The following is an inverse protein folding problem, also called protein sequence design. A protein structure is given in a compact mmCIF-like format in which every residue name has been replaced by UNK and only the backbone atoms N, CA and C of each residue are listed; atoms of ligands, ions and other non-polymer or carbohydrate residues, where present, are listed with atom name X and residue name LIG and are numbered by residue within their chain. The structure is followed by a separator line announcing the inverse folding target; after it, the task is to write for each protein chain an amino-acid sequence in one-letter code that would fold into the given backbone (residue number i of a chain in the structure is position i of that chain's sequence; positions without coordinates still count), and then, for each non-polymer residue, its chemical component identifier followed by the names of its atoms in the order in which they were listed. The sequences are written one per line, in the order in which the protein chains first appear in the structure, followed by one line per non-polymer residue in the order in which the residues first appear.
data_IF_514461119918
#
_entry.id   IF_514461119918
#
_cell.length_a   1.000
_cell.length_b   1.000
_cell.length_c   1.000
_cell.angle_alpha   90.00
_cell.angle_beta   90.00
_cell.angle_gamma   90.00
#
_symmetry.space_group_name_H-M   'P 1'
#
loop_
_entity.id
_entity.type
_entity.pdbx_description
1 polymer ?
#
# COMPACT_ATOMS: atom_id res chain seq x y z
N UNK A 1 23.09 6.30 -5.11
CA UNK A 1 22.68 5.07 -4.29
C UNK A 1 23.14 3.65 -4.47
N UNK A 2 22.58 3.10 -5.78
CA UNK A 2 22.84 2.12 -5.53
C UNK A 2 24.16 1.84 -7.19
N UNK A 3 24.01 2.33 -7.94
CA UNK A 3 24.63 2.63 -9.45
C UNK A 3 26.05 2.75 -8.88
N UNK A 4 27.01 2.45 -8.11
CA UNK A 4 28.54 2.46 -7.75
C UNK A 4 29.05 1.52 -6.57
N UNK A 5 27.85 0.58 -5.80
CA UNK A 5 28.05 -0.59 -5.12
C UNK A 5 28.74 -1.72 -6.01
N UNK A 6 29.92 -2.02 -5.52
CA UNK A 6 29.93 -3.62 -6.25
C UNK A 6 29.05 -4.63 -5.70
N UNK A 7 29.23 -5.75 -6.65
CA UNK A 7 28.16 -6.80 -6.19
C UNK A 7 26.36 -6.20 -6.15
N UNK A 8 26.33 -5.50 -6.69
CA UNK A 8 24.72 -4.58 -6.77
C UNK A 8 24.85 -3.68 -8.83
N UNK A 9 23.39 -4.33 -9.15
CA UNK A 9 23.09 -3.87 -10.21
C UNK A 9 22.04 -3.52 -10.36
N UNK A 10 21.54 -2.21 -11.17
CA UNK A 10 19.85 -2.35 -11.58
C UNK A 10 19.83 -2.72 -12.49
N UNK A 11 19.38 -3.92 -12.71
CA UNK A 11 19.08 -4.96 -14.34
C UNK A 11 18.20 -4.01 -14.69
N UNK A 12 16.92 -3.71 -13.82
CA UNK A 12 15.33 -3.02 -14.74
C UNK A 12 14.58 -2.33 -14.03
N UNK A 13 14.02 -1.30 -14.33
CA UNK A 13 12.90 -0.70 -13.52
C UNK A 13 11.82 -0.55 -14.43
N UNK A 14 10.79 -0.05 -13.95
CA UNK A 14 9.13 -0.28 -14.40
C UNK A 14 8.68 0.77 -13.16
N UNK A 15 7.46 1.37 -13.71
CA UNK A 15 6.10 1.92 -13.32
C UNK A 15 5.52 1.28 -12.12
N UNK A 16 5.20 -0.08 -13.11
CA UNK A 16 4.42 -0.89 -12.23
C UNK A 16 5.05 -2.51 -12.51
N UNK A 17 4.52 -3.54 -11.89
CA UNK A 17 4.81 -4.78 -11.66
C UNK A 17 4.46 -5.68 -13.19
N UNK A 18 3.15 -5.52 -13.46
CA UNK A 18 3.36 -5.79 -14.82
C UNK A 18 4.12 -5.00 -16.22
N UNK A 19 4.54 -4.23 -16.11
CA UNK A 19 5.82 -4.05 -16.86
C UNK A 19 6.68 -4.36 -16.64
N UNK A 20 7.33 -4.67 -15.20
CA UNK A 20 8.83 -5.11 -15.09
C UNK A 20 8.87 -6.70 -15.65
N UNK A 21 7.58 -7.41 -14.70
CA UNK A 21 8.03 -8.89 -15.88
C UNK A 21 7.69 -8.80 -17.23
N UNK A 22 7.50 -8.09 -18.10
CA UNK A 22 7.31 -8.04 -19.15
C UNK A 22 8.44 -7.60 -19.58
N UNK A 23 9.89 -7.18 -19.35
CA UNK A 23 11.37 -7.15 -19.34
C UNK A 23 11.80 -8.11 -19.52
N UNK A 24 11.70 -9.40 -19.30
CA UNK A 24 12.09 -10.59 -19.09
C UNK A 24 13.51 -10.89 -19.05
N UNK A 25 13.73 -9.86 -17.60
CA UNK A 25 15.11 -9.94 -17.25
C UNK A 25 15.30 -10.59 -16.19
N UNK A 26 16.72 -11.52 -15.95
CA UNK A 26 16.28 -12.27 -14.79
C UNK A 26 17.45 -10.96 -13.21
N UNK A 27 16.57 -11.27 -12.53
CA UNK A 27 16.40 -10.76 -11.30
C UNK A 27 16.68 -11.72 -9.78
N UNK A 28 17.31 -11.20 -8.94
CA UNK A 28 17.54 -11.85 -7.67
C UNK A 28 16.49 -11.34 -6.68
N UNK A 29 16.01 -10.12 -6.76
CA UNK A 29 15.04 -9.16 -6.22
C UNK A 29 14.78 -8.11 -6.52
N UNK A 30 13.18 -7.46 -6.18
CA UNK A 30 12.15 -6.59 -6.57
C UNK A 30 12.63 -5.10 -5.41
N UNK A 31 12.83 -4.72 -5.67
CA UNK A 31 12.49 -3.50 -4.66
C UNK A 31 11.20 -3.28 -5.01
N UNK A 32 10.48 -3.09 -3.75
CA UNK A 32 9.28 -2.53 -4.61
C UNK A 32 8.62 -1.21 -3.90
N UNK A 33 8.39 -0.28 -4.46
CA UNK A 33 7.51 0.76 -4.09
C UNK A 33 5.88 0.51 -3.23
N UNK A 34 5.38 0.68 -2.18
CA UNK A 34 4.07 0.74 -2.08
C UNK A 34 3.05 1.24 -2.84
N UNK A 35 3.51 2.46 -3.61
CA UNK A 35 2.61 3.35 -4.61
C UNK A 35 3.31 3.54 -5.59
N UNK A 36 2.59 2.68 -6.90
CA UNK A 36 2.89 2.15 -7.79
C UNK A 36 1.79 3.08 -8.96
N UNK A 37 2.01 3.87 -10.04
CA UNK A 37 1.35 5.06 -10.58
C UNK A 37 0.32 4.00 -10.91
N UNK A 38 -0.05 2.91 -10.91
CA UNK A 38 -1.08 2.31 -11.07
C UNK A 38 -1.78 2.16 -10.34
N UNK A 39 -1.81 2.54 -8.78
CA UNK A 39 -2.91 2.07 -8.09
C UNK A 39 -3.14 0.55 -7.47
N UNK A 40 -2.31 0.01 -7.90
CA UNK A 40 -2.10 -1.44 -7.54
C UNK A 40 -1.79 -1.80 -6.21
N UNK A 41 -2.39 -2.97 -5.26
CA UNK A 41 -2.09 -3.02 -3.95
C UNK A 41 -1.15 -3.67 -4.05
N UNK A 42 -0.43 -3.37 -2.60
CA UNK A 42 0.92 -4.54 -2.07
C UNK A 42 0.62 -5.43 -2.26
N UNK A 43 -0.25 -6.39 -1.86
CA UNK A 43 -0.39 -7.39 -2.17
C UNK A 43 -0.62 -8.47 -3.35
N UNK A 44 -1.20 -7.77 -4.38
CA UNK A 44 -1.39 -7.95 -5.39
C UNK A 44 -0.12 -8.10 -6.22
N UNK A 45 0.61 -6.81 -5.68
CA UNK A 45 2.13 -6.64 -6.51
C UNK A 45 2.78 -7.98 -6.09
N UNK A 46 3.03 -8.34 -4.52
CA UNK A 46 4.01 -9.49 -4.43
C UNK A 46 3.23 -10.69 -4.53
N UNK A 47 2.27 -10.46 -4.75
CA UNK A 47 1.38 -12.09 -5.18
C UNK A 47 2.18 -12.15 -6.86
N UNK A 48 1.68 -11.47 -7.76
CA UNK A 48 2.48 -11.35 -8.97
C UNK A 48 4.13 -11.49 -9.17
N UNK A 49 4.38 -11.32 -7.90
CA UNK A 49 6.18 -11.13 -7.82
C UNK A 49 6.76 -12.59 -7.87
N UNK A 50 6.10 -13.17 -6.83
CA UNK A 50 6.33 -14.46 -6.03
C UNK A 50 5.32 -15.62 -7.45
N UNK A 51 4.58 -15.12 -7.85
CA UNK A 51 3.80 -16.00 -9.21
C UNK A 51 5.09 -15.82 -10.01
N UNK A 52 6.23 -14.95 -10.07
CA UNK A 52 7.25 -15.03 -11.50
C UNK A 52 8.43 -15.45 -10.26
N UNK A 53 8.40 -16.35 -9.06
CA UNK A 53 9.62 -16.43 -8.76
C UNK A 53 10.10 -15.22 -8.20
N UNK A 54 9.72 -14.26 -8.22
CA UNK A 54 10.67 -12.94 -7.49
C UNK A 54 10.34 -12.82 -5.90
N UNK A 55 11.57 -12.41 -5.49
CA UNK A 55 11.20 -12.59 -3.64
C UNK A 55 11.39 -10.57 -3.73
N UNK A 56 10.46 -9.82 -2.87
CA UNK A 56 10.52 -8.52 -2.97
C UNK A 56 10.72 -7.98 -1.37
N UNK A 57 11.94 -7.01 -1.52
CA UNK A 57 11.96 -5.83 -0.72
C UNK A 57 11.43 -4.90 -0.82
N UNK A 58 10.47 -4.35 0.38
CA UNK A 58 9.77 -3.08 0.26
C UNK A 58 11.18 -1.40 0.45
N UNK A 59 10.89 -0.66 -0.30
CA UNK A 59 11.54 0.46 -0.09
C UNK A 59 10.71 1.56 -0.70
N UNK A 60 10.45 1.83 0.94
CA UNK A 60 9.02 3.50 0.47
C UNK A 60 9.45 4.33 1.23
N UNK A 61 8.67 5.71 1.01
CA UNK A 61 8.90 6.90 2.04
C UNK A 61 8.11 6.70 3.22
N UNK A 62 7.61 5.35 3.98
CA UNK A 62 6.84 5.22 5.03
C UNK A 62 5.63 6.02 5.47
N UNK A 63 5.05 6.58 4.34
CA UNK A 63 3.79 7.25 4.54
C UNK A 63 2.51 6.87 5.28
N UNK A 64 2.27 5.78 5.06
CA UNK A 64 1.33 5.20 5.44
C UNK A 64 1.48 3.43 5.81
N UNK A 65 1.31 3.32 7.06
CA UNK A 65 1.40 1.75 8.16
C UNK A 65 0.43 1.10 7.58
N UNK A 66 -0.69 1.28 6.81
CA UNK A 66 -1.43 0.36 6.36
C UNK A 66 -0.82 -0.46 5.00
N UNK A 67 -0.20 0.56 4.11
CA UNK A 67 0.27 -0.31 2.86
C UNK A 67 1.77 -1.54 3.28
N UNK A 68 2.33 -0.75 4.44
CA UNK A 68 3.45 -1.56 5.10
C UNK A 68 3.20 -3.10 5.62
N UNK A 69 1.65 -2.72 6.72
CA UNK A 69 0.98 -4.25 6.52
C UNK A 69 0.66 -4.52 6.09
N UNK A 70 -0.09 -4.58 4.70
CA UNK A 70 -0.29 -4.90 4.11
C UNK A 70 0.71 -5.75 2.87
N UNK A 71 1.72 -5.44 2.98
CA UNK A 71 3.02 -5.92 2.20
C UNK A 71 3.75 -6.66 3.01
N UNK A 72 4.07 -6.12 4.43
CA UNK A 72 4.24 -7.62 5.39
C UNK A 72 3.27 -8.80 5.55
N UNK A 73 1.84 -8.91 5.85
CA UNK A 73 1.08 -9.83 5.54
C UNK A 73 1.49 -10.21 4.00
N UNK A 74 1.66 -9.95 3.13
CA UNK A 74 1.94 -10.91 1.59
C UNK A 74 3.28 -11.46 1.76
N UNK A 75 3.77 -11.53 2.51
CA UNK A 75 5.12 -11.64 2.78
C UNK A 75 6.39 -11.45 2.18
N UNK A 76 6.91 -10.37 2.29
CA UNK A 76 8.08 -9.40 1.77
C UNK A 76 9.25 -9.47 2.74
N UNK A 77 10.58 -9.34 2.17
CA UNK A 77 11.61 -9.85 2.99
C UNK A 77 12.07 -9.32 3.69
N UNK A 78 11.13 -7.81 4.10
CA UNK A 78 11.07 -6.57 4.58
C UNK A 78 10.71 -5.73 4.07
N UNK A 79 11.34 -4.15 4.99
CA UNK A 79 10.75 -2.90 4.83
C UNK A 79 12.13 -2.22 5.03
N UNK A 80 12.01 -1.27 4.37
CA UNK A 80 13.30 -0.12 4.13
C UNK A 80 13.26 1.44 3.72
N UNK A 81 12.62 2.31 4.64
CA UNK A 81 12.85 3.72 4.25
C UNK A 81 13.62 4.01 3.55
N UNK A 82 13.14 4.77 2.03
CA UNK A 82 13.59 5.40 1.40
C UNK A 82 14.66 6.82 1.81
N UNK A 83 14.82 7.28 2.87
CA UNK A 83 14.86 8.17 3.89
C UNK A 83 16.03 7.74 4.78
N UNK A 84 16.39 5.93 5.03
CA UNK A 84 17.24 5.85 5.78
C UNK A 84 18.92 5.38 4.83
N UNK A 85 19.97 5.68 5.65
CA UNK A 85 21.21 5.53 5.60
C UNK A 85 21.55 4.67 4.27
N UNK A 86 22.54 5.03 3.34
CA UNK A 86 22.85 4.19 2.02
C UNK A 86 23.36 3.02 2.21
N UNK A 87 24.23 3.21 3.92
CA UNK A 87 25.03 1.76 4.18
C UNK A 87 23.81 0.50 4.38
N UNK A 88 22.74 1.15 5.27
CA UNK A 88 21.54 0.26 5.52
C UNK A 88 20.62 -0.35 4.67
N UNK A 89 20.96 0.44 3.51
CA UNK A 89 19.64 -0.07 2.71
C UNK A 89 20.18 -0.94 1.83
N UNK A 90 21.86 -0.88 1.39
CA UNK A 90 22.50 -1.48 0.77
C UNK A 90 22.74 -3.02 1.60
N UNK A 91 23.15 -2.87 2.72
CA UNK A 91 22.91 -4.00 3.60
C UNK A 91 21.82 -4.66 3.66
N UNK A 92 20.34 -4.06 3.71
CA UNK A 92 18.90 -4.83 3.63
C UNK A 92 19.13 -5.41 2.07
N UNK A 93 18.99 -4.64 0.93
CA UNK A 93 19.54 -5.30 -0.16
C UNK A 93 20.30 -6.46 -0.41
N UNK A 94 20.87 -6.70 -0.06
CA UNK A 94 22.21 -7.98 0.36
C UNK A 94 21.69 -8.83 0.96
N UNK A 95 21.31 -8.66 1.97
CA UNK A 95 20.44 -9.52 2.59
C UNK A 95 19.42 -9.98 2.08
N UNK A 96 18.61 -9.58 2.17
CA UNK A 96 16.97 -9.87 1.09
C UNK A 96 17.30 -10.67 -0.52
N UNK A 97 18.33 -10.10 -1.34
CA UNK A 97 19.05 -10.84 -1.82
C UNK A 97 19.63 -12.10 -1.96
N UNK A 98 19.80 -12.65 -0.55
CA UNK A 98 20.14 -14.13 -0.08
C UNK A 98 19.06 -14.75 0.16
N UNK A 99 17.72 -13.89 -0.24
CA UNK A 99 16.23 -14.98 0.78
C UNK A 99 16.44 -14.79 2.03
N UNK A 100 17.11 -13.94 2.75
CA UNK A 100 16.82 -13.67 4.05
C UNK A 100 15.72 -12.24 4.53
N UNK A 101 15.56 -12.67 5.59
CA UNK A 101 14.55 -11.60 6.14
C UNK A 101 15.18 -10.45 6.88
N UNK A 102 15.02 -9.31 6.15
CA UNK A 102 15.76 -7.96 6.73
C UNK A 102 14.50 -7.47 7.93
N UNK A 103 15.10 -7.55 9.27
CA UNK A 103 14.42 -7.01 10.35
C UNK A 103 14.94 -5.93 10.37
N UNK A 104 13.96 -4.65 10.30
CA UNK A 104 14.06 -3.33 10.59
C UNK A 104 13.19 -2.64 11.76
N UNK A 105 13.46 -1.46 12.22
CA UNK A 105 12.33 -1.36 12.97
C UNK A 105 10.66 -0.85 12.77
N UNK A 106 10.55 -0.83 11.34
CA UNK A 106 9.55 -0.46 10.29
C UNK A 106 8.61 -2.08 9.96
N UNK A 107 9.44 -3.43 9.88
CA UNK A 107 9.69 -4.38 9.77
C UNK A 107 8.38 -4.92 11.05
N UNK A 108 9.31 -5.27 12.46
CA UNK A 108 8.83 -5.53 13.48
C UNK A 108 7.60 -4.35 13.82
N UNK A 109 7.42 -3.12 14.07
CA UNK A 109 6.22 -2.11 13.80
C UNK A 109 5.09 -2.87 12.83
N UNK A 110 5.25 -3.31 12.07
CA UNK A 110 4.36 -3.60 11.09
C UNK A 110 3.94 -4.66 11.59
N UNK A 111 4.89 -6.41 12.08
CA UNK A 111 4.37 -7.35 12.57
C UNK A 111 3.75 -6.97 13.79
N UNK A 112 4.72 -6.32 15.01
CA UNK A 112 3.90 -6.58 16.21
C UNK A 112 2.51 -5.34 16.47
N UNK A 113 2.36 -5.18 15.09
CA UNK A 113 1.65 -3.59 15.20
C UNK A 113 0.46 -4.75 15.36
N UNK A 114 -0.58 -4.95 16.32
CA UNK A 114 -1.71 -5.48 16.56
C UNK A 114 -2.48 -5.88 14.79
N UNK A 115 -2.07 -7.70 15.32
CA UNK A 115 -2.81 -8.29 14.04
C UNK A 115 -4.47 -8.17 13.86
N UNK A 116 -4.67 -7.96 15.14
CA UNK A 116 -6.34 -7.10 15.08
C UNK A 116 -6.90 -5.58 15.12
N UNK A 117 -5.56 -5.00 14.76
CA UNK A 117 -5.96 -3.90 13.98
C UNK A 117 -6.23 -3.49 12.74
N UNK A 118 -7.91 -3.76 12.58
CA UNK A 118 -8.04 -4.46 10.95
C UNK A 118 -8.18 -3.18 10.47
N UNK A 119 -8.08 -2.93 9.00
CA UNK A 119 -8.31 -2.03 8.73
C UNK A 119 -10.07 -2.27 8.89
N UNK A 120 -10.56 -0.92 9.03
CA UNK A 120 -11.36 -0.97 9.70
C UNK A 120 -13.11 -2.03 9.43
N UNK A 121 -12.14 -3.19 8.98
CA UNK A 121 -13.25 -4.45 8.46
C UNK A 121 -14.36 -4.25 7.37
N UNK A 122 -13.94 -2.88 6.42
CA UNK A 122 -14.55 -2.86 5.75
C UNK A 122 -14.92 -3.29 4.56
N UNK A 123 -16.61 -4.32 4.12
CA UNK A 123 -16.84 -5.19 3.29
C UNK A 123 -15.99 -4.67 1.43
N UNK A 124 -16.06 -4.92 0.47
CA UNK A 124 -15.55 -4.48 -0.97
C UNK A 124 -16.73 -3.48 -0.98
N UNK A 125 -17.43 -3.93 -0.85
CA UNK A 125 -18.96 -3.01 -1.25
C UNK A 125 -19.10 -1.62 -0.39
N UNK A 126 -18.65 -1.45 0.69
CA UNK A 126 -18.27 -0.47 1.66
C UNK A 126 -17.14 0.38 1.42
N UNK A 127 -16.17 -0.24 0.54
CA UNK A 127 -14.83 -0.26 0.15
C UNK A 127 -15.04 1.10 -0.98
N UNK A 128 -15.72 0.37 -1.98
CA UNK A 128 -16.07 1.24 -3.40
C UNK A 128 -16.66 2.59 -2.73
N UNK A 129 -18.17 1.86 -2.11
CA UNK A 129 -18.57 3.48 -1.69
C UNK A 129 -18.06 4.19 -0.76
N UNK A 130 -17.05 3.79 0.15
CA UNK A 130 -16.26 4.91 0.88
C UNK A 130 -15.40 5.67 -0.23
N UNK A 131 -14.48 4.98 -1.44
CA UNK A 131 -13.71 5.55 -2.58
C UNK A 131 -14.26 6.41 -3.24
N UNK A 132 -15.30 6.52 -3.22
CA UNK A 132 -16.05 7.08 -4.36
C UNK A 132 -16.39 8.61 -3.68
N UNK A 133 -17.35 8.21 -2.45
CA UNK A 133 -17.72 9.54 -1.61
C UNK A 133 -17.43 10.48 -1.32
N UNK A 134 -15.74 9.87 -0.63
CA UNK A 134 -15.18 10.26 0.42
C UNK A 134 -14.27 11.38 -0.83
N UNK A 135 -13.93 10.50 -2.14
CA UNK A 135 -12.94 11.30 -3.15
C UNK A 135 -13.94 12.67 -3.79
N UNK A 136 -14.95 12.99 -3.07
CA UNK A 136 -15.92 14.32 -3.37
C UNK A 136 -17.45 14.12 -3.94
N UNK A 137 -17.56 13.08 -4.51
CA UNK A 137 -18.66 12.42 -5.27
C UNK A 137 -20.03 12.49 -4.32
N UNK A 138 -21.52 13.34 -4.77
CA UNK A 138 -22.51 13.27 -4.23
C UNK A 138 -23.11 11.47 -3.96
N UNK A 139 -24.02 11.40 -3.16
CA UNK A 139 -24.43 10.14 -2.74
C UNK A 139 -25.71 9.88 -4.15
N UNK A 140 -25.71 10.78 -4.86
CA UNK A 140 -26.69 10.34 -5.79
C UNK A 140 -25.58 10.09 -6.91
N UNK A 141 -24.38 10.25 -6.92
CA UNK A 141 -23.71 9.92 -8.39
C UNK A 141 -23.05 8.41 -7.81
N UNK A 142 -22.36 8.47 -6.54
CA UNK A 142 -22.26 6.81 -5.97
C UNK A 142 -23.24 5.74 -6.28
N UNK A 143 -24.39 6.45 -5.70
CA UNK A 143 -25.69 5.62 -6.36
C UNK A 143 -25.46 5.03 -7.82
N UNK A 144 -25.25 6.32 -9.00
CA UNK A 144 -25.20 5.71 -10.11
C UNK A 144 -24.36 4.90 -10.41
N UNK A 145 -22.93 5.18 -9.94
CA UNK A 145 -21.84 4.74 -10.44
C UNK A 145 -22.00 2.97 -9.75
N UNK A 146 -22.26 2.77 -8.46
CA UNK A 146 -22.14 1.71 -7.56
C UNK A 146 -23.59 0.61 -8.05
N UNK A 147 -24.49 0.87 -9.19
CA UNK A 147 -25.59 0.33 -8.92
C UNK A 147 -26.71 0.17 -7.99
N UNK A 148 -26.71 1.18 -6.87
CA UNK A 148 -27.36 1.22 -5.40
C UNK A 148 -28.57 1.96 -5.51
N UNK A 149 -29.21 2.42 -4.59
CA UNK A 149 -30.19 3.44 -4.42
C UNK A 149 -29.24 4.52 -3.63
N UNK A 150 -29.80 6.04 -4.01
CA UNK A 150 -28.80 6.99 -2.61
C UNK A 150 -29.36 6.40 -0.88
N UNK A 151 -30.58 5.68 -1.01
CA UNK A 151 -30.36 5.61 0.67
C UNK A 151 -29.98 4.42 0.94
N UNK A 152 -29.49 3.32 -0.02
CA UNK A 152 -28.63 2.54 0.65
C UNK A 152 -27.37 3.00 0.53
N UNK A 153 -26.81 4.16 -0.08
CA UNK A 153 -25.54 4.77 -0.08
C UNK A 153 -25.21 5.35 1.62
N UNK A 154 -25.88 5.83 1.76
CA UNK A 154 -26.28 6.58 2.76
C UNK A 154 -26.02 5.77 4.21
N UNK A 155 -26.95 4.52 3.92
CA UNK A 155 -26.97 3.54 4.92
C UNK A 155 -25.70 3.23 5.01
N UNK A 156 -24.73 2.58 4.06
CA UNK A 156 -22.82 2.76 3.91
C UNK A 156 -22.22 3.34 4.51
N UNK A 157 -22.31 4.65 4.04
CA UNK A 157 -21.63 5.69 4.76
C UNK A 157 -22.10 5.75 6.55
N UNK A 158 -22.73 5.80 6.81
CA UNK A 158 -23.48 5.62 8.27
C UNK A 158 -22.72 4.02 9.01
N UNK A 159 -22.68 3.08 8.32
CA UNK A 159 -22.30 1.99 8.62
C UNK A 159 -20.49 2.27 9.21
N UNK A 160 -19.99 2.82 7.88
CA UNK A 160 -18.46 3.66 7.44
C UNK A 160 -17.70 4.27 9.10
N UNK A 161 -18.79 4.91 9.00
CA UNK A 161 -18.55 5.71 10.03
C UNK A 161 -18.88 5.08 11.16
N UNK A 162 -19.58 4.45 11.47
CA UNK A 162 -19.61 3.55 12.76
C UNK A 162 -18.77 2.26 13.17
N UNK A 163 -18.19 1.74 11.69
CA UNK A 163 -16.60 0.99 12.11
C UNK A 163 -15.78 1.85 12.40
N UNK A 164 -15.68 3.23 12.01
CA UNK A 164 -14.44 3.71 11.94
C UNK A 164 -14.52 4.66 13.69
N UNK A 165 -15.69 4.91 13.72
CA UNK A 165 -15.87 4.94 15.71
C UNK A 165 -15.51 4.31 16.50
N UNK A 166 -15.81 2.76 16.20
CA UNK A 166 -15.65 1.50 16.96
C UNK A 166 -14.00 1.51 16.76
N UNK A 167 -13.48 1.67 16.00
CA UNK A 167 -11.82 1.58 16.12
C UNK A 167 -11.25 2.74 16.86
N UNK A 168 -12.07 3.67 17.51
CA UNK A 168 -11.20 4.71 17.74
C UNK A 168 -10.65 5.83 17.05
N UNK A 169 -11.32 5.99 15.34
CA UNK A 169 -11.10 6.59 14.50
C UNK A 169 -12.28 7.39 13.56
N UNK A 170 -12.77 8.07 14.59
CA UNK A 170 -14.27 8.64 14.07
C UNK A 170 -13.61 9.41 13.09
N UNK A 171 -14.85 9.88 12.45
CA UNK A 171 -14.89 10.38 10.96
C UNK A 171 -16.30 10.90 10.13
N UNK A 172 -17.22 11.64 11.10
CA UNK A 172 -17.92 12.46 11.21
C UNK A 172 -18.06 13.16 10.05
N UNK A 173 -17.38 13.65 9.41
CA UNK A 173 -17.17 14.63 8.01
C UNK A 173 -16.76 14.05 6.83
N UNK A 174 -17.24 14.58 5.55
CA UNK A 174 -16.80 13.98 4.87
C UNK A 174 -15.16 13.90 4.56
N UNK A 175 -14.34 15.34 4.88
CA UNK A 175 -13.02 15.22 5.09
C UNK A 175 -12.36 14.26 5.73
N UNK A 176 -12.99 13.93 7.27
CA UNK A 176 -12.45 12.96 7.85
C UNK A 176 -12.82 11.73 7.41
N UNK A 177 -13.34 10.85 6.98
CA UNK A 177 -13.68 10.05 5.86
C UNK A 177 -12.63 10.39 4.79
N UNK A 178 -12.78 11.42 4.42
CA UNK A 178 -11.73 11.11 3.27
C UNK A 178 -9.85 11.38 3.71
N UNK A 179 -9.75 11.09 4.59
CA UNK A 179 -8.50 11.06 5.98
C UNK A 179 -8.07 9.44 5.41
N UNK A 180 -8.97 9.66 6.40
CA UNK A 180 -9.15 7.38 6.86
C UNK A 180 -8.99 7.10 5.37
N UNK A 181 -10.15 7.41 4.70
CA UNK A 181 -9.66 6.43 3.44
C UNK A 181 -8.23 6.48 2.51
N UNK A 182 -7.66 7.60 2.89
CA UNK A 182 -6.28 7.65 2.17
C UNK A 182 -5.57 7.34 3.66
N UNK A 183 -5.96 6.92 4.70
CA UNK A 183 -4.68 6.28 5.19
C UNK A 183 -5.07 5.14 5.62
N UNK A 184 -5.99 4.21 5.23
CA UNK A 184 -5.87 2.98 4.96
C UNK A 184 -6.03 2.63 3.76
N UNK A 185 -5.24 3.51 2.81
CA UNK A 185 -4.99 3.22 1.40
C UNK A 185 -6.22 2.65 0.05
N UNK A 186 -7.10 3.54 0.74
CA UNK A 186 -9.16 2.92 0.09
C UNK A 186 -8.45 4.63 -1.18
N UNK A 187 -8.24 5.49 -0.93
CA UNK A 187 -7.86 6.62 -2.00
C UNK A 187 -6.29 6.79 -1.78
N UNK A 188 -5.84 7.51 -3.03
CA UNK A 188 -4.41 8.04 -3.32
C UNK A 188 -4.11 8.77 -2.67
N UNK A 189 -2.81 9.35 -1.77
CA UNK A 189 -2.65 10.74 -1.50
C UNK A 189 -2.91 11.79 -2.54
N UNK A 190 -3.35 12.96 -1.98
CA UNK A 190 -3.34 14.42 -2.97
C UNK A 190 -1.48 14.24 -3.38
N UNK A 191 -1.16 14.28 -4.61
CA UNK A 191 -0.11 14.60 -4.85
C UNK A 191 -0.28 16.48 -4.96
N UNK A 192 0.84 17.18 -4.15
CA UNK A 192 0.57 18.62 -4.37
C UNK A 192 1.52 18.94 -5.36
N UNK A 193 0.69 19.69 -6.83
CA UNK A 193 1.18 20.29 -7.49
C UNK A 193 1.96 21.42 -6.75
N UNK A 194 3.41 21.41 -6.97
CA UNK A 194 4.00 22.01 -6.93
C UNK A 194 4.17 22.98 -8.22
N UNK A 195 3.49 24.33 -7.67
CA UNK A 195 3.50 25.67 -8.36
C UNK A 195 4.67 26.39 -8.14
#
# INVERSE_FOLDING_TARGET
MLSGHPGLAVAASAATVPELLAQDVELDLVLLDLRLSDGSSPTVNVEQLRAAGLEALVFTGAENPHLVRLAAKAGVLGVVRKSSPDDMVIEAIVTAAQGRQVVTTEWAAAIDGDPDLPGVGLSPRQQEVLALYASGEKADRVARLTGLSPHTVNEYVGKIRGKYSAAGRPADTKIELFKRAVEDGYLPVPQREDR
#
